data_IF_617414642733
#
_entry.id   IF_617414642733
#
_cell.length_a   1.000
_cell.length_b   1.000
_cell.length_c   1.000
_cell.angle_alpha   90.00
_cell.angle_beta   90.00
_cell.angle_gamma   90.00
#
_symmetry.space_group_name_H-M   'P 1'
#
loop_
_entity.id
_entity.type
_entity.pdbx_description
1 polymer ?
#
# COMPACT_ATOMS: atom_id res chain seq x y z
N UNK A 1 -25.60 19.98 7.88
CA UNK A 1 -24.53 21.03 7.61
C UNK A 1 -23.36 20.99 9.18
N UNK A 2 -23.55 20.50 10.10
CA UNK A 2 -22.34 20.61 11.32
C UNK A 2 -21.68 19.36 11.63
N UNK A 3 -21.33 18.35 10.79
CA UNK A 3 -20.91 17.59 11.57
C UNK A 3 -19.68 17.23 10.16
N UNK A 4 -19.47 17.81 9.68
CA UNK A 4 -18.38 17.62 8.35
C UNK A 4 -16.55 18.05 8.72
N UNK A 5 -16.66 18.53 10.35
CA UNK A 5 -15.20 18.77 10.40
C UNK A 5 -14.50 17.36 11.48
N UNK A 6 -14.51 16.76 11.46
CA UNK A 6 -14.47 15.42 11.98
C UNK A 6 -14.29 14.16 11.55
N UNK A 7 -14.34 14.12 10.05
CA UNK A 7 -13.81 13.11 8.55
C UNK A 7 -12.43 14.42 8.23
N UNK A 8 -11.26 13.39 8.40
CA UNK A 8 -10.36 13.58 7.57
C UNK A 8 -10.38 14.10 5.74
N UNK A 9 -11.93 14.11 5.40
CA UNK A 9 -11.84 15.25 4.20
C UNK A 9 -11.91 16.41 4.48
N UNK A 10 -11.41 17.33 5.24
CA UNK A 10 -11.44 18.75 5.76
C UNK A 10 -10.05 19.19 4.59
N UNK A 11 -9.24 18.51 3.67
CA UNK A 11 -8.15 18.84 2.72
C UNK A 11 -9.13 18.69 1.14
N UNK A 12 -10.17 17.95 1.35
CA UNK A 12 -11.31 17.69 -0.16
C UNK A 12 -12.22 19.16 0.29
N UNK A 13 -12.92 19.27 1.01
CA UNK A 13 -13.44 20.61 1.63
C UNK A 13 -13.04 21.74 1.09
N UNK A 14 -11.57 21.78 1.83
CA UNK A 14 -10.89 23.26 2.02
C UNK A 14 -10.23 23.07 0.16
N UNK A 15 -9.88 22.22 -0.13
CA UNK A 15 -10.08 22.18 -1.91
C UNK A 15 -11.27 22.92 -2.68
N UNK A 16 -12.32 22.11 -2.39
CA UNK A 16 -14.02 22.17 -3.02
C UNK A 16 -14.09 24.31 -1.89
N UNK A 17 -13.73 24.50 -1.62
CA UNK A 17 -13.91 26.13 -0.66
C UNK A 17 -12.74 26.64 -1.71
N UNK A 18 -11.93 26.31 -1.66
CA UNK A 18 -10.96 27.05 -2.72
C UNK A 18 -11.11 27.35 -3.82
N UNK A 19 -11.84 26.56 -4.77
CA UNK A 19 -12.50 26.17 -6.19
C UNK A 19 -13.62 27.19 -6.26
N UNK A 20 -14.32 26.66 -5.02
CA UNK A 20 -15.42 28.03 -5.21
C UNK A 20 -15.48 29.19 -5.33
N UNK A 21 -14.49 29.93 -4.17
CA UNK A 21 -13.73 30.74 -4.04
C UNK A 21 -13.75 31.64 -5.71
N UNK A 22 -12.78 30.87 -5.77
CA UNK A 22 -12.01 31.37 -7.32
C UNK A 22 -13.29 31.47 -8.41
N UNK A 23 -14.58 30.37 -8.30
CA UNK A 23 -15.38 30.75 -9.24
C UNK A 23 -16.64 31.65 -8.98
N UNK A 24 -16.88 31.91 -7.60
CA UNK A 24 -17.49 33.03 -7.08
C UNK A 24 -17.18 34.33 -7.57
N UNK A 25 -15.50 34.73 -7.49
CA UNK A 25 -15.07 35.76 -8.16
C UNK A 25 -14.92 36.01 -9.37
N UNK A 26 -15.12 34.73 -9.84
CA UNK A 26 -15.44 35.08 -11.75
C UNK A 26 -16.50 35.22 -12.11
N UNK A 27 -17.71 35.18 -11.11
CA UNK A 27 -19.25 35.28 -11.48
C UNK A 27 -19.63 36.89 -10.60
N UNK A 28 -18.66 37.36 -10.28
CA UNK A 28 -19.08 38.89 -9.71
C UNK A 28 -20.01 37.93 -8.40
N UNK A 29 -20.14 37.33 -7.75
CA UNK A 29 -20.56 36.99 -6.13
C UNK A 29 -19.91 37.03 -5.38
N UNK A 30 -19.56 38.50 -5.08
CA UNK A 30 -18.19 38.81 -3.66
C UNK A 30 -18.67 38.18 -2.39
N UNK A 31 -19.84 37.92 -1.94
CA UNK A 31 -20.26 38.06 -0.51
C UNK A 31 -19.66 36.46 -0.12
N UNK A 32 -20.03 35.69 -1.64
CA UNK A 32 -20.01 34.24 -1.57
C UNK A 32 -18.50 33.90 -1.38
N UNK A 33 -17.62 34.33 -2.77
CA UNK A 33 -16.42 34.48 -2.82
C UNK A 33 -15.48 34.86 -1.25
N UNK A 34 -15.74 35.27 -0.59
CA UNK A 34 -15.18 36.03 0.58
C UNK A 34 -15.73 35.22 1.89
N UNK A 35 -16.87 34.57 1.67
CA UNK A 35 -17.11 33.51 2.85
C UNK A 35 -16.59 32.53 2.73
N UNK A 36 -16.16 32.00 1.38
CA UNK A 36 -15.68 30.55 0.80
C UNK A 36 -14.08 30.77 0.78
N UNK A 37 -13.78 31.89 0.92
CA UNK A 37 -12.19 32.16 1.02
C UNK A 37 -11.37 32.40 2.41
N UNK A 38 -12.50 33.20 3.30
CA UNK A 38 -12.16 33.21 4.62
C UNK A 38 -12.14 31.22 5.18
N UNK A 39 -13.26 30.28 4.98
CA UNK A 39 -13.40 29.35 5.08
C UNK A 39 -11.79 28.54 4.91
N UNK A 40 -11.17 29.01 3.71
CA UNK A 40 -10.11 28.26 3.42
C UNK A 40 -8.86 28.77 3.90
N UNK A 41 -8.91 30.04 3.74
CA UNK A 41 -7.82 30.53 4.94
C UNK A 41 -7.35 31.01 6.16
N UNK A 42 -8.56 30.54 6.93
CA UNK A 42 -8.23 30.47 8.17
C UNK A 42 -7.74 29.12 8.60
N UNK A 43 -7.68 27.98 8.31
CA UNK A 43 -6.99 26.70 8.02
C UNK A 43 -5.69 26.44 7.71
N UNK A 44 -5.03 27.54 7.34
CA UNK A 44 -3.37 27.58 6.92
C UNK A 44 -2.49 28.30 7.29
N UNK A 45 -1.41 27.60 8.23
CA UNK A 45 -0.07 27.43 7.88
C UNK A 45 0.35 26.51 6.99
N UNK A 46 1.16 26.41 6.18
CA UNK A 46 2.14 25.85 5.51
C UNK A 46 2.51 24.64 5.72
N UNK A 47 1.64 23.78 5.92
CA UNK A 47 1.99 22.45 6.08
C UNK A 47 1.71 21.13 5.22
N UNK A 48 1.28 21.25 4.16
CA UNK A 48 0.54 20.26 2.89
C UNK A 48 1.37 19.56 2.29
N UNK A 49 2.60 20.19 2.04
CA UNK A 49 3.72 19.71 1.17
C UNK A 49 5.33 19.39 2.42
N UNK A 50 5.33 19.53 3.38
CA UNK A 50 6.59 19.89 4.07
C UNK A 50 6.55 18.12 4.96
N UNK A 51 5.55 17.10 4.89
CA UNK A 51 5.54 15.93 5.59
C UNK A 51 5.70 14.82 4.24
N UNK A 52 5.44 14.78 3.28
CA UNK A 52 5.67 14.44 1.80
C UNK A 52 7.05 14.30 1.44
N UNK A 53 7.45 15.70 1.47
CA UNK A 53 8.82 16.02 0.91
C UNK A 53 9.78 15.68 2.20
N UNK A 54 9.43 15.97 3.55
CA UNK A 54 10.04 14.87 4.50
C UNK A 54 10.16 13.34 4.24
N UNK A 55 8.91 12.54 3.94
CA UNK A 55 9.13 11.09 3.44
C UNK A 55 10.53 11.24 2.05
N UNK A 56 10.37 11.65 1.28
CA UNK A 56 11.40 11.86 0.02
C UNK A 56 12.48 11.62 0.54
N UNK A 57 12.69 13.15 1.72
CA UNK A 57 14.14 13.29 2.28
C UNK A 57 14.84 12.10 3.26
N UNK A 58 14.23 11.01 3.86
CA UNK A 58 14.34 10.25 4.70
C UNK A 58 15.22 9.30 3.63
N UNK A 59 14.38 8.77 2.36
CA UNK A 59 14.95 7.88 1.90
C UNK A 59 16.24 8.25 0.51
N UNK A 60 15.76 9.62 0.47
CA UNK A 60 17.20 10.01 -0.20
C UNK A 60 18.70 10.26 0.67
N UNK A 61 18.73 10.67 2.33
CA UNK A 61 19.39 10.69 3.35
C UNK A 61 19.86 9.49 3.47
N UNK A 62 19.27 8.22 3.60
CA UNK A 62 19.67 6.89 3.83
C UNK A 62 20.62 6.75 2.66
N UNK A 63 19.56 6.47 1.39
CA UNK A 63 20.63 6.18 0.33
C UNK A 63 22.40 6.88 0.27
N UNK A 64 22.19 8.18 0.37
CA UNK A 64 23.08 9.15 0.04
C UNK A 64 24.06 9.01 1.97
N UNK A 65 24.07 8.13 2.04
CA UNK A 65 25.12 7.87 4.07
C UNK A 65 24.90 8.63 4.53
N UNK A 66 24.17 9.54 5.11
CA UNK A 66 23.68 11.14 5.69
C UNK A 66 22.76 10.88 6.62
N UNK A 67 23.32 10.18 7.44
CA UNK A 67 22.25 9.55 9.01
C UNK A 67 21.70 10.34 9.80
N UNK A 68 22.72 11.38 9.86
CA UNK A 68 21.62 13.24 10.93
C UNK A 68 20.81 13.77 9.80
N UNK A 69 20.70 13.59 8.94
CA UNK A 69 19.68 13.99 7.91
C UNK A 69 18.24 13.79 7.75
N UNK A 70 18.74 12.14 7.51
CA UNK A 70 17.59 11.06 7.80
C UNK A 70 17.05 11.08 8.81
N UNK A 71 17.31 11.44 10.31
CA UNK A 71 16.95 11.44 11.58
C UNK A 71 16.32 12.66 11.86
N UNK A 72 16.88 13.72 11.11
CA UNK A 72 16.23 14.88 11.46
C UNK A 72 15.04 14.98 10.48
N UNK A 73 14.61 14.53 9.33
CA UNK A 73 14.09 14.57 8.46
C UNK A 73 12.83 13.46 9.27
N UNK A 74 13.21 11.99 9.44
CA UNK A 74 11.83 11.34 10.18
C UNK A 74 11.46 11.95 11.20
N UNK A 75 12.19 12.54 11.91
CA UNK A 75 11.55 13.28 13.56
C UNK A 75 10.64 14.42 13.08
N UNK A 76 10.63 15.23 11.58
CA UNK A 76 9.68 15.68 11.07
C UNK A 76 8.91 15.09 10.49
N UNK A 77 8.97 14.07 9.76
CA UNK A 77 7.60 13.30 9.73
C UNK A 77 6.27 12.66 11.03
N UNK A 78 7.31 12.34 11.77
CA UNK A 78 6.95 11.76 13.18
C UNK A 78 6.22 12.94 13.52
N UNK A 79 7.07 14.38 13.83
CA UNK A 79 6.35 15.00 14.62
C UNK A 79 4.63 15.27 13.78
N UNK A 80 5.09 15.25 12.27
CA UNK A 80 3.39 16.41 11.51
C UNK A 80 2.66 15.16 11.44
N UNK A 81 2.56 13.72 11.77
CA UNK A 81 2.11 12.87 11.53
C UNK A 81 1.53 12.42 12.86
N UNK A 82 2.05 12.65 13.81
CA UNK A 82 1.77 12.11 15.29
C UNK A 82 0.11 12.67 15.94
N UNK A 83 -0.44 13.78 15.32
CA UNK A 83 -1.44 14.23 15.57
C UNK A 83 -2.64 13.28 15.04
N UNK A 84 -2.62 12.32 13.98
CA UNK A 84 -3.24 12.18 13.16
C UNK A 84 -3.48 9.97 13.43
N UNK A 85 -3.03 9.94 13.96
CA UNK A 85 -2.78 8.21 14.49
C UNK A 85 -3.77 7.48 13.50
N UNK A 86 -3.51 7.45 12.26
CA UNK A 86 -4.26 7.00 11.47
C UNK A 86 -3.60 5.83 10.58
N UNK A 87 -3.94 4.96 10.58
CA UNK A 87 -3.04 3.42 9.37
C UNK A 87 -2.59 4.74 8.53
N UNK A 88 -2.95 5.56 7.24
CA UNK A 88 -1.77 5.92 6.64
C UNK A 88 -0.82 6.49 7.46
N UNK A 89 -1.28 7.70 8.27
CA UNK A 89 0.01 8.05 8.87
C UNK A 89 1.38 7.27 9.59
N UNK A 90 1.08 6.27 10.36
CA UNK A 90 1.46 5.07 11.25
C UNK A 90 1.80 4.24 10.12
N UNK A 91 1.69 3.78 9.08
CA UNK A 91 2.10 3.12 7.99
C UNK A 91 3.21 4.32 6.79
N UNK A 92 3.02 5.46 7.13
CA UNK A 92 4.24 6.31 6.21
C UNK A 92 5.38 6.43 7.28
N UNK A 93 5.19 6.66 8.90
CA UNK A 93 6.38 6.74 9.63
C UNK A 93 7.02 5.46 9.74
N UNK A 94 6.25 3.93 9.59
CA UNK A 94 6.90 2.85 9.93
C UNK A 94 7.86 2.36 8.99
N UNK A 95 7.57 2.96 7.75
CA UNK A 95 8.66 3.17 6.52
C UNK A 95 9.59 3.87 6.60
N UNK A 96 9.18 5.23 6.98
CA UNK A 96 10.41 6.11 7.44
C UNK A 96 11.43 5.57 8.50
N UNK A 97 10.66 5.08 9.70
CA UNK A 97 11.78 4.16 10.58
C UNK A 97 12.38 3.14 9.99
N UNK A 98 11.77 2.51 9.60
CA UNK A 98 12.84 1.15 8.56
C UNK A 98 13.46 1.31 7.82
N UNK A 99 13.62 2.57 6.93
CA UNK A 99 14.81 3.24 6.24
C UNK A 99 16.09 3.34 7.05
N UNK A 100 15.66 4.13 8.40
CA UNK A 100 16.97 4.35 9.21
C UNK A 100 17.34 3.46 10.35
N UNK A 101 16.66 1.84 10.31
CA UNK A 101 16.77 0.87 11.23
C UNK A 101 17.41 -0.13 10.47
N UNK A 102 17.82 -1.18 10.95
CA UNK A 102 18.60 -2.48 10.64
C UNK A 102 18.55 -3.64 11.55
N UNK A 103 18.66 -4.80 10.68
CA UNK A 103 17.99 -5.83 11.30
C UNK A 103 16.54 -6.26 11.56
N UNK A 104 16.36 -7.05 12.29
CA UNK A 104 14.87 -7.52 13.15
C UNK A 104 13.83 -6.54 12.80
N UNK A 105 14.16 -5.63 13.54
CA UNK A 105 13.57 -4.32 14.26
C UNK A 105 13.14 -3.44 12.89
N UNK A 106 14.15 -3.65 11.40
CA UNK A 106 13.86 -2.96 10.46
C UNK A 106 12.23 -3.69 9.59
N UNK A 107 12.84 -5.00 9.53
CA UNK A 107 11.69 -6.12 9.12
C UNK A 107 10.11 -5.30 9.98
N UNK A 108 10.04 -5.41 10.89
CA UNK A 108 8.53 -6.06 11.84
C UNK A 108 8.08 -4.46 11.06
N UNK A 109 8.87 -3.17 11.24
CA UNK A 109 8.68 -1.83 10.20
C UNK A 109 8.27 -2.12 9.25
N UNK A 110 8.96 -2.84 8.46
CA UNK A 110 8.17 -2.82 7.04
C UNK A 110 6.97 -3.37 6.99
N UNK A 111 7.06 -5.10 7.28
CA UNK A 111 5.50 -5.59 7.36
C UNK A 111 4.48 -4.66 8.34
N UNK A 112 4.69 -3.78 9.58
CA UNK A 112 4.13 -2.85 10.13
C UNK A 112 3.36 -1.80 8.69
N UNK A 113 4.28 -1.22 8.04
CA UNK A 113 3.89 -0.23 7.12
C UNK A 113 3.10 -0.83 6.06
N UNK A 114 3.49 -1.66 4.95
CA UNK A 114 2.54 -2.41 4.85
C UNK A 114 0.84 -2.83 5.40
N UNK A 115 1.14 -3.61 6.17
CA UNK A 115 -0.24 -3.80 7.23
C UNK A 115 -1.23 -2.74 7.41
N UNK A 116 -0.31 -1.55 7.82
CA UNK A 116 -0.84 -0.46 7.80
C UNK A 116 -1.74 0.17 6.57
N UNK A 117 -0.45 0.69 5.49
CA UNK A 117 -1.10 0.93 4.41
C UNK A 117 -2.24 0.21 3.37
N UNK A 118 -1.94 -1.45 3.37
CA UNK A 118 -2.98 -2.34 2.99
C UNK A 118 -4.38 -1.33 3.09
N UNK A 119 -4.89 -1.44 4.58
CA UNK A 119 -6.26 -0.91 4.91
C UNK A 119 -6.57 0.66 4.23
N UNK A 120 -5.65 1.22 3.73
CA UNK A 120 -5.69 2.80 3.00
C UNK A 120 -6.36 2.34 1.57
N UNK A 121 -6.43 3.68 1.10
CA UNK A 121 -6.59 4.11 -0.13
C UNK A 121 -5.12 4.51 -1.27
N UNK A 122 -4.18 4.92 -0.22
CA UNK A 122 -3.36 5.33 -0.57
C UNK A 122 -2.21 4.24 -1.44
N UNK A 123 -2.74 3.51 -2.67
CA UNK A 123 -1.96 2.42 -3.16
C UNK A 123 -0.50 3.03 -4.27
N UNK A 124 -0.16 3.84 -4.21
CA UNK A 124 1.43 4.36 -4.53
C UNK A 124 2.33 4.05 -3.05
N UNK A 125 1.75 4.34 -2.08
CA UNK A 125 2.43 4.29 -1.07
C UNK A 125 2.70 2.82 -0.15
N UNK A 126 1.40 2.16 -0.58
CA UNK A 126 1.92 0.67 -0.36
C UNK A 126 2.67 -0.03 -0.91
N UNK A 127 2.69 0.36 -2.29
CA UNK A 127 3.85 0.14 -3.39
C UNK A 127 4.93 0.25 -3.10
N UNK A 128 5.46 1.40 -3.23
CA UNK A 128 6.51 2.34 -2.42
C UNK A 128 6.61 1.13 -1.46
N UNK A 129 6.21 0.79 0.16
CA UNK A 129 6.58 -0.23 1.29
C UNK A 129 6.81 -1.24 0.76
N UNK A 130 6.49 -2.05 -0.34
CA UNK A 130 6.81 -3.01 -0.97
C UNK A 130 7.88 -2.94 -1.53
N UNK A 131 8.50 -2.52 -2.47
CA UNK A 131 9.37 -1.88 -2.97
C UNK A 131 10.59 -1.94 -1.92
N UNK A 132 10.88 -0.94 -1.53
CA UNK A 132 11.65 -0.92 0.05
C UNK A 132 12.17 -1.91 1.27
N UNK A 133 10.89 -2.53 1.37
CA UNK A 133 10.89 -3.94 1.78
C UNK A 133 11.73 -4.90 1.43
N UNK A 134 11.34 -5.16 -0.34
CA UNK A 134 12.06 -6.00 -1.31
C UNK A 134 13.54 -5.75 -1.18
N UNK A 135 13.92 -4.42 -1.05
CA UNK A 135 15.40 -4.16 -1.47
C UNK A 135 15.87 -4.49 -0.29
N UNK A 136 15.46 -3.92 0.94
CA UNK A 136 16.09 -4.56 2.38
C UNK A 136 16.06 -5.97 2.20
N UNK A 137 15.10 -6.72 2.35
CA UNK A 137 15.63 -8.28 2.23
C UNK A 137 15.94 -8.71 1.29
N UNK A 138 16.26 -7.69 0.05
CA UNK A 138 17.93 -8.42 -0.81
C UNK A 138 18.91 -8.01 -0.28
N UNK A 139 18.99 -7.48 0.44
CA UNK A 139 20.76 -6.76 0.69
C UNK A 139 20.57 -7.78 2.29
N UNK A 140 19.74 -8.40 2.93
CA UNK A 140 19.79 -9.25 3.89
C UNK A 140 20.16 -10.73 3.27
N UNK A 141 20.03 -10.87 2.23
CA UNK A 141 20.39 -11.66 1.35
C UNK A 141 19.00 -13.17 1.59
N UNK A 142 18.17 -13.01 1.94
CA UNK A 142 16.41 -13.39 1.96
C UNK A 142 16.11 -12.83 0.78
N UNK A 143 16.93 -13.44 -0.96
CA UNK A 143 16.11 -13.82 -2.03
C UNK A 143 14.71 -13.88 -2.59
N UNK A 144 14.24 -14.95 -1.76
CA UNK A 144 13.02 -15.80 -1.87
C UNK A 144 12.09 -14.62 -1.27
N UNK A 145 12.17 -14.38 -0.22
CA UNK A 145 10.95 -12.61 -0.11
C UNK A 145 11.11 -11.94 -0.67
N UNK A 146 12.25 -11.18 -0.98
CA UNK A 146 12.50 -10.19 -1.71
C UNK A 146 11.54 -10.29 -2.76
N UNK A 147 11.59 -11.83 -3.82
CA UNK A 147 10.88 -11.25 -4.80
C UNK A 147 9.56 -11.61 -5.03
N UNK A 148 8.67 -11.75 -3.74
CA UNK A 148 7.62 -11.38 -3.38
C UNK A 148 7.30 -10.28 -3.31
N UNK A 149 8.05 -9.84 -2.59
CA UNK A 149 7.53 -8.71 -2.31
C UNK A 149 8.03 -7.52 -3.46
N UNK A 150 8.96 -7.31 -4.16
CA UNK A 150 9.42 -6.51 -5.63
C UNK A 150 8.43 -6.65 -6.40
N UNK A 151 8.21 -8.45 -6.98
CA UNK A 151 7.01 -8.76 -7.85
C UNK A 151 6.04 -7.81 -7.80
N UNK A 152 4.84 -7.65 -6.19
CA UNK A 152 4.11 -7.02 -5.83
C UNK A 152 4.22 -5.60 -5.73
N UNK A 153 5.51 -4.83 -5.88
CA UNK A 153 5.55 -3.59 -5.90
C UNK A 153 5.52 -3.48 -7.59
N UNK A 154 6.30 -4.15 -8.22
CA UNK A 154 6.46 -3.94 -9.96
C UNK A 154 5.09 -3.68 -10.40
N UNK A 155 3.82 -4.78 -9.97
CA UNK A 155 2.66 -5.01 -10.69
C UNK A 155 2.28 -3.56 -10.12
N UNK A 156 2.17 -2.95 -8.86
CA UNK A 156 0.72 -1.94 -8.30
C UNK A 156 1.64 -0.91 -9.14
N UNK A 157 3.27 -0.22 -8.66
CA UNK A 157 4.06 0.70 -9.85
C UNK A 157 3.20 0.53 -11.51
N UNK A 158 3.33 -0.22 -12.12
CA UNK A 158 2.84 -0.49 -13.17
C UNK A 158 1.94 -0.17 -13.62
N UNK A 159 0.46 -0.95 -12.75
CA UNK A 159 -0.92 -0.77 -12.94
C UNK A 159 -1.51 0.88 -12.61
N UNK A 160 -0.57 1.57 -11.43
CA UNK A 160 -0.78 2.79 -11.01
C UNK A 160 0.12 4.07 -12.21
N UNK A 161 1.19 3.90 -12.98
CA UNK A 161 1.78 4.18 -14.10
C UNK A 161 3.05 5.51 -13.33
N UNK A 162 3.68 4.55 -12.35
CA UNK A 162 4.90 4.94 -11.50
C UNK A 162 6.05 4.68 -12.12
N UNK A 163 6.24 4.23 -13.37
CA UNK A 163 7.22 3.50 -14.46
C UNK A 163 8.26 3.52 -13.69
N UNK A 164 8.94 4.82 -13.75
CA UNK A 164 11.10 5.05 -13.03
C UNK A 164 10.40 3.91 -11.68
N UNK A 165 9.62 3.95 -10.98
CA UNK A 165 9.36 2.72 -9.75
C UNK A 165 9.33 1.42 -9.79
N UNK A 166 8.40 1.38 -11.00
CA UNK A 166 8.46 -0.16 -11.44
C UNK A 166 9.11 -0.94 -11.92
N UNK A 167 10.57 0.48 -12.76
CA UNK A 167 11.78 0.11 -13.08
C UNK A 167 12.86 -0.34 -12.30
N UNK A 168 12.71 0.64 -11.54
CA UNK A 168 13.43 0.06 -10.10
C UNK A 168 12.97 -1.37 -9.41
N UNK A 169 12.11 -1.40 -8.87
CA UNK A 169 11.49 -2.89 -8.49
C UNK A 169 11.64 -3.76 -9.79
N UNK A 170 12.18 -3.72 -11.32
CA UNK A 170 12.58 -4.83 -12.20
C UNK A 170 13.48 -4.96 -11.80
N UNK A 171 14.68 -4.34 -11.55
CA UNK A 171 15.99 -4.29 -11.63
C UNK A 171 16.37 -4.85 -10.64
N UNK A 172 15.91 -4.60 -9.14
CA UNK A 172 15.85 -5.19 -7.72
C UNK A 172 15.65 -6.59 -8.30
N UNK A 173 14.46 -7.38 -8.91
CA UNK A 173 14.37 -8.54 -9.22
C UNK A 173 15.30 -9.20 -9.86
N UNK A 174 15.80 -8.58 -11.23
CA UNK A 174 16.62 -9.16 -11.64
C UNK A 174 18.14 -9.26 -10.58
N UNK A 175 18.67 -8.41 -9.91
CA UNK A 175 19.15 -8.18 -9.23
C UNK A 175 19.01 -9.57 -8.01
N UNK A 176 18.07 -10.00 -7.79
CA UNK A 176 17.97 -11.50 -6.76
C UNK A 176 18.49 -12.83 -7.33
N UNK A 177 19.29 -12.53 -8.62
CA UNK A 177 19.57 -13.81 -9.63
C UNK A 177 18.54 -14.32 -10.58
N UNK A 178 17.43 -13.86 -10.60
CA UNK A 178 16.31 -13.51 -11.43
C UNK A 178 16.98 -13.72 -12.65
N UNK A 179 17.89 -14.55 -13.46
CA UNK A 179 17.65 -15.02 -14.88
C UNK A 179 16.57 -15.78 -15.12
N UNK A 180 15.87 -15.04 -16.49
CA UNK A 180 14.93 -14.81 -16.59
C UNK A 180 14.73 -16.67 -17.56
N UNK A 181 15.19 -17.85 -16.76
CA UNK A 181 14.82 -19.02 -17.16
C UNK A 181 13.96 -19.75 -16.60
N UNK A 182 12.89 -20.10 -17.50
CA UNK A 182 12.30 -21.22 -17.70
C UNK A 182 12.05 -21.80 -16.66
N UNK A 183 11.19 -21.33 -15.53
CA UNK A 183 10.32 -22.45 -15.06
C UNK A 183 10.69 -24.12 -14.50
N UNK A 184 10.58 -24.06 -13.50
CA UNK A 184 10.67 -25.25 -12.57
C UNK A 184 9.97 -25.29 -11.61
N UNK A 185 8.90 -25.96 -11.68
CA UNK A 185 7.70 -26.25 -11.39
C UNK A 185 7.43 -26.50 -10.09
N UNK A 186 8.55 -26.60 -9.06
CA UNK A 186 8.43 -27.14 -7.66
C UNK A 186 8.11 -26.72 -6.05
N UNK A 187 8.17 -24.81 -6.65
CA UNK A 187 7.77 -24.38 -5.29
C UNK A 187 7.50 -23.20 -5.43
N UNK A 188 6.79 -23.13 -6.68
CA UNK A 188 6.02 -21.83 -6.98
C UNK A 188 4.47 -22.12 -6.87
N UNK A 189 3.81 -23.09 -6.33
CA UNK A 189 2.59 -23.85 -6.27
C UNK A 189 1.91 -24.11 -4.93
N UNK A 190 2.62 -23.69 -3.82
CA UNK A 190 2.03 -23.55 -2.63
C UNK A 190 1.26 -21.96 -2.47
N UNK A 191 -0.07 -21.81 -2.38
CA UNK A 191 -0.52 -20.56 -1.97
C UNK A 191 -0.21 -19.99 -0.92
N UNK A 192 -0.17 -18.77 -0.27
CA UNK A 192 -0.12 -18.52 1.22
C UNK A 192 -0.56 -18.42 2.12
N UNK A 193 -1.17 -18.82 3.25
CA UNK A 193 -2.26 -19.05 3.91
C UNK A 193 -3.26 -18.06 3.78
N UNK A 194 -3.40 -16.92 3.87
CA UNK A 194 -4.19 -16.36 3.40
C UNK A 194 -4.60 -16.41 1.82
N UNK A 195 -4.05 -16.83 1.14
CA UNK A 195 -4.39 -16.90 -0.31
C UNK A 195 -5.12 -18.39 -0.28
N UNK A 196 -4.70 -19.65 0.57
CA UNK A 196 -5.54 -20.30 0.66
C UNK A 196 -7.00 -20.20 1.32
N UNK A 197 -6.93 -19.34 2.28
CA UNK A 197 -7.91 -19.03 3.01
C UNK A 197 -8.95 -18.60 1.77
N UNK A 198 -8.88 -17.28 0.78
CA UNK A 198 -9.27 -16.68 -0.54
C UNK A 198 -9.96 -17.82 -1.47
N UNK A 199 -8.85 -18.56 -1.68
CA UNK A 199 -8.87 -19.61 -3.27
C UNK A 199 -10.39 -20.91 -2.44
N UNK A 200 -10.31 -21.32 -1.56
CA UNK A 200 -11.42 -22.11 -0.70
C UNK A 200 -12.80 -21.43 -0.61
N UNK A 201 -12.77 -20.43 0.10
CA UNK A 201 -14.10 -19.22 0.06
C UNK A 201 -14.31 -19.35 -1.37
N UNK A 202 -13.71 -18.87 -2.43
CA UNK A 202 -14.50 -18.56 -3.34
C UNK A 202 -14.12 -20.31 -4.53
N UNK A 203 -13.78 -21.40 -4.13
CA UNK A 203 -13.98 -22.41 -4.82
C UNK A 203 -15.33 -22.89 -3.90
N UNK A 204 -16.10 -22.59 -2.64
CA UNK A 204 -17.23 -22.63 -1.99
C UNK A 204 -17.89 -22.00 -2.24
N UNK A 205 -17.97 -21.04 -3.69
CA UNK A 205 -18.75 -20.29 -4.36
C UNK A 205 -19.33 -18.85 -3.91
N UNK A 206 -18.55 -18.31 -3.32
CA UNK A 206 -18.60 -17.07 -2.49
C UNK A 206 -18.42 -15.93 -3.80
N UNK A 207 -18.74 -14.82 -3.67
CA UNK A 207 -18.40 -14.20 -4.53
C UNK A 207 -17.15 -13.16 -3.96
N UNK A 208 -16.39 -12.11 -4.60
CA UNK A 208 -15.29 -11.62 -3.99
C UNK A 208 -16.26 -10.67 -2.63
N UNK A 209 -17.45 -9.87 -3.18
CA UNK A 209 -17.77 -8.84 -2.08
C UNK A 209 -17.89 -9.48 -0.71
N UNK A 210 -18.47 -11.10 -0.64
CA UNK A 210 -18.94 -12.23 0.25
C UNK A 210 -17.54 -12.70 0.89
N UNK A 211 -16.67 -12.75 0.20
CA UNK A 211 -15.10 -13.16 1.12
C UNK A 211 -15.19 -11.82 1.62
N UNK A 212 -14.88 -10.82 0.45
CA UNK A 212 -14.16 -9.43 1.55
C UNK A 212 -15.21 -9.13 2.83
N UNK A 213 -16.59 -8.90 2.77
CA UNK A 213 -16.96 -9.37 4.56
C UNK A 213 -16.88 -10.16 5.00
N UNK A 214 -16.56 -11.72 4.68
CA UNK A 214 -15.85 -12.84 5.72
C UNK A 214 -14.87 -12.13 6.04
N UNK A 215 -13.81 -12.28 5.18
CA UNK A 215 -12.25 -11.69 6.05
C UNK A 215 -11.92 -10.38 5.93
N UNK A 216 -12.75 -9.07 6.01
CA UNK A 216 -12.47 -7.76 6.20
C UNK A 216 -11.38 -7.21 5.30
N UNK A 217 -12.02 -7.67 4.34
CA UNK A 217 -10.75 -7.32 2.77
C UNK A 217 -12.12 -6.53 1.76
N UNK A 218 -11.66 -6.13 0.99
CA UNK A 218 -12.41 -5.19 0.07
C UNK A 218 -12.27 -6.21 -1.53
N UNK A 219 -13.72 -6.02 -1.88
CA UNK A 219 -13.90 -6.60 -2.89
C UNK A 219 -12.54 -6.89 -4.43
N UNK A 220 -11.81 -5.71 -4.46
CA UNK A 220 -10.80 -5.43 -4.97
C UNK A 220 -9.89 -6.08 -4.59
N UNK A 221 -9.41 -6.27 -3.40
CA UNK A 221 -8.63 -7.09 -2.88
C UNK A 221 -8.37 -8.52 -2.59
N UNK A 222 -9.75 -9.34 -2.79
CA UNK A 222 -9.99 -10.49 -2.91
C UNK A 222 -9.61 -10.71 -4.22
N UNK A 223 -10.33 -9.85 -5.56
CA UNK A 223 -10.12 -10.29 -6.78
C UNK A 223 -8.63 -10.00 -6.81
N UNK A 224 -8.04 -8.90 -6.29
CA UNK A 224 -6.20 -8.94 -6.63
C UNK A 224 -5.57 -10.52 -6.15
N UNK A 225 -5.93 -10.97 -4.58
CA UNK A 225 -5.54 -12.34 -4.64
C UNK A 225 -5.54 -13.68 -4.89
N UNK A 226 -7.23 -13.26 -5.52
CA UNK A 226 -7.32 -14.62 -6.69
C UNK A 226 -6.78 -14.56 -8.04
N UNK A 227 -6.31 -13.16 -8.47
CA UNK A 227 -5.70 -13.27 -9.87
C UNK A 227 -4.04 -14.08 -9.37
N UNK A 228 -3.94 -13.62 -7.90
CA UNK A 228 -2.23 -14.29 -7.89
C UNK A 228 -2.38 -15.83 -7.61
N UNK A 229 -3.51 -16.01 -6.58
CA UNK A 229 -3.92 -17.61 -6.63
C UNK A 229 -4.14 -18.11 -8.27
N UNK A 230 -4.70 -17.63 -9.15
CA UNK A 230 -4.96 -18.14 -10.26
C UNK A 230 -3.19 -18.44 -11.07
N UNK A 231 -2.65 -17.30 -11.61
CA UNK A 231 -1.48 -17.27 -11.50
C UNK A 231 -0.13 -18.48 -11.31
N UNK A 232 -0.55 -18.52 -9.69
CA UNK A 232 0.34 -19.52 -9.24
C UNK A 232 -0.17 -21.04 -9.19
N UNK A 233 -1.55 -21.40 -9.81
CA UNK A 233 -2.62 -22.58 -9.89
C UNK A 233 -2.51 -23.07 -11.24
N UNK A 234 -2.02 -22.03 -12.17
CA UNK A 234 -1.81 -22.13 -13.74
C UNK A 234 -3.18 -21.78 -14.42
N UNK A 235 -4.44 -21.58 -13.71
CA UNK A 235 -5.50 -21.70 -13.97
C UNK A 235 -6.22 -20.72 -14.52
N UNK A 236 -7.05 -20.60 -15.39
CA UNK A 236 -7.67 -18.69 -16.28
C UNK A 236 -9.10 -18.61 -15.49
N UNK A 237 -9.33 -19.80 -14.80
CA UNK A 237 -10.98 -19.01 -14.02
C UNK A 237 -11.38 -19.57 -12.99
N UNK A 238 -12.31 -19.24 -12.39
CA UNK A 238 -12.46 -19.31 -10.98
C UNK A 238 -13.46 -21.21 -10.91
N UNK A 239 -13.89 -21.73 -11.59
CA UNK A 239 -14.19 -22.53 -11.97
C UNK A 239 -13.25 -24.08 -11.48
N UNK A 240 -11.84 -23.65 -12.12
CA UNK A 240 -11.05 -24.75 -12.34
C UNK A 240 -10.90 -24.48 -10.52
N UNK A 241 -10.92 -23.76 -10.06
CA UNK A 241 -10.43 -23.71 -8.44
C UNK A 241 -10.59 -25.38 -7.79
N UNK A 242 -12.18 -25.65 -8.22
CA UNK A 242 -12.24 -27.06 -8.01
C UNK A 242 -11.76 -28.17 -7.90
N UNK A 243 -11.33 -28.31 -9.08
CA UNK A 243 -10.30 -29.35 -9.61
C UNK A 243 -8.29 -29.05 -8.71
N UNK A 244 -8.37 -27.50 -8.83
CA UNK A 244 -6.95 -27.45 -8.76
C UNK A 244 -6.70 -27.24 -7.03
N UNK A 245 -7.47 -27.25 -6.25
CA UNK A 245 -7.62 -27.38 -4.92
C UNK A 245 -8.41 -28.61 -4.06
N UNK A 246 -7.69 -29.54 -3.29
CA UNK A 246 -8.23 -30.60 -2.64
C UNK A 246 -9.43 -30.51 -2.10
N UNK A 247 -10.71 -31.18 -2.47
CA UNK A 247 -11.46 -30.37 -1.67
C UNK A 247 -10.96 -30.91 0.25
N UNK A 248 -11.98 -29.54 0.56
CA UNK A 248 -11.79 -29.86 2.10
C UNK A 248 -12.41 -31.03 2.48
N UNK A 249 -11.95 -32.32 3.17
CA UNK A 249 -13.05 -33.59 3.88
C UNK A 249 -13.75 -32.98 4.88
N UNK A 250 -14.85 -32.73 4.26
CA UNK A 250 -15.90 -32.93 5.58
C UNK A 250 -15.60 -34.17 6.22
N UNK A 251 -15.00 -34.08 7.03
CA UNK A 251 -15.37 -35.21 7.91
C UNK A 251 -16.61 -35.06 8.87
N UNK A 252 -17.74 -35.98 7.83
CA UNK A 252 -18.82 -36.40 8.26
C UNK A 252 -18.42 -37.32 9.34
N UNK A 253 -18.98 -37.15 10.84
CA UNK A 253 -18.88 -38.20 11.75
C UNK A 253 -19.99 -39.33 11.76
N UNK A 254 -19.30 -40.76 11.31
CA UNK A 254 -20.44 -41.61 11.48
C UNK A 254 -20.80 -41.84 13.22
N UNK A 255 -22.58 -41.76 12.80
CA UNK A 255 -23.22 -42.65 13.83
C UNK A 255 -22.91 -42.92 15.33
#
# INVERSE_FOLDING_TARGET
IRDAGTSGQELGVQWAEWVSAILFNGLARYDRALASAQRAADETPQLQFSPWASTELVEAAVRSSRPKVASGALERVVSATAPCNTDWSLGIQARCRALVTEGESAERLYREAIERLSRTRLRPELARAHLLYGEWLRRENRRVDAREQLRTAHEMLGTIGMEAFAERARNELLATGAKVRKRTVETRDDLTAQERQIAGLARDGLTNPEIGARLFLSPRTVEWHLHNVFTKLDIGTRRELADALPGSDSHLVPA
#
